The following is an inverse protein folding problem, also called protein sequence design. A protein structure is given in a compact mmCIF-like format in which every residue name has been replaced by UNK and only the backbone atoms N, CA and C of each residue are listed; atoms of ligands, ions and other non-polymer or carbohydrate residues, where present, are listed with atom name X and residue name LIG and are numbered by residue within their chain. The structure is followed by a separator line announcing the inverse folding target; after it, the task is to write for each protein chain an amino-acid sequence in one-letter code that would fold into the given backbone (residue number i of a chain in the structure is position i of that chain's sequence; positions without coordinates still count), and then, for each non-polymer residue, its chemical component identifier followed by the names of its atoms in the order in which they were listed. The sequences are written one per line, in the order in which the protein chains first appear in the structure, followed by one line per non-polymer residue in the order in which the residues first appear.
data_IF_579606278465
#
_entry.id   IF_579606278465
#
_cell.length_a   1.000
_cell.length_b   1.000
_cell.length_c   1.000
_cell.angle_alpha   90.00
_cell.angle_beta   90.00
_cell.angle_gamma   90.00
#
_symmetry.space_group_name_H-M   'P 1'
#
loop_
_entity.id
_entity.type
_entity.pdbx_description
1 polymer ?
#
# COMPACT_ATOMS: atom_id res chain seq x y z
N UNK A 1 9.01 16.29 -4.02
CA UNK A 1 8.75 15.51 -4.37
C UNK A 1 8.74 14.40 -3.74
N UNK A 2 7.73 13.90 -2.69
CA UNK A 2 7.76 12.83 -2.14
C UNK A 2 8.70 11.57 -3.20
N UNK A 3 9.60 11.53 -2.93
CA UNK A 3 10.52 10.33 -4.00
C UNK A 3 9.28 9.13 -3.70
N UNK A 4 9.36 8.08 -4.73
CA UNK A 4 8.88 6.47 -4.65
C UNK A 4 9.39 5.79 -3.51
N UNK A 5 10.17 6.12 -3.14
CA UNK A 5 10.68 5.22 -1.89
C UNK A 5 10.26 5.63 -0.62
N UNK A 6 9.90 6.48 -0.06
CA UNK A 6 9.44 7.04 0.97
C UNK A 6 8.12 6.89 1.55
N UNK A 7 7.24 6.85 0.13
CA UNK A 7 5.56 6.67 -0.16
C UNK A 7 5.67 4.64 0.03
N UNK A 8 6.84 4.02 -0.35
CA UNK A 8 6.90 2.59 0.10
C UNK A 8 7.16 2.22 1.18
N UNK A 9 8.36 3.17 1.71
CA UNK A 9 8.11 2.98 3.16
C UNK A 9 6.76 3.48 4.48
N UNK A 10 6.31 4.32 4.01
CA UNK A 10 5.21 4.90 4.52
C UNK A 10 3.72 3.23 4.07
N UNK A 11 3.66 2.98 3.30
CA UNK A 11 2.94 1.82 3.53
C UNK A 11 3.30 0.55 3.85
N UNK A 12 4.42 0.26 3.97
CA UNK A 12 5.53 -0.82 4.68
C UNK A 12 4.60 -0.56 6.07
N UNK A 13 5.03 0.52 6.79
CA UNK A 13 4.66 1.12 8.21
C UNK A 13 2.98 1.20 8.18
N UNK A 14 2.37 1.30 7.23
CA UNK A 14 1.08 1.16 7.16
C UNK A 14 0.74 -0.43 7.51
N UNK A 15 0.54 -1.43 6.59
CA UNK A 15 0.72 -3.10 6.64
C UNK A 15 1.19 -3.11 7.80
N UNK A 16 2.40 -2.93 8.75
CA UNK A 16 2.64 -3.14 9.83
C UNK A 16 1.51 -3.10 10.85
N UNK A 17 1.06 -2.08 10.93
CA UNK A 17 0.39 -1.56 12.42
C UNK A 17 -0.92 -2.53 12.43
N UNK A 18 -1.79 -3.06 11.18
CA UNK A 18 -2.81 -3.49 11.49
C UNK A 18 -2.98 -5.06 10.01
N UNK A 19 -3.51 -5.83 10.79
CA UNK A 19 -3.17 -7.31 9.45
C UNK A 19 -3.80 -6.90 8.14
N UNK A 20 -4.95 -6.24 8.14
CA UNK A 20 -5.68 -6.11 6.95
C UNK A 20 -6.36 -4.72 6.63
N UNK A 21 -6.11 -4.17 5.29
CA UNK A 21 -6.42 -3.01 4.63
C UNK A 21 -7.18 -3.11 4.01
N UNK A 22 -7.55 -2.05 3.61
CA UNK A 22 -8.46 -2.28 2.16
C UNK A 22 -7.69 -1.01 1.06
N UNK A 23 -7.81 -1.20 -0.27
CA UNK A 23 -7.00 0.14 -0.94
C UNK A 23 -7.54 1.28 -0.77
N UNK A 24 -9.22 2.06 -0.82
CA UNK A 24 -9.51 2.64 -0.04
C UNK A 24 -8.86 3.30 1.21
N UNK A 25 -8.99 2.56 2.23
CA UNK A 25 -8.15 2.97 3.71
C UNK A 25 -6.96 3.53 3.29
N UNK A 26 -6.02 2.96 2.37
CA UNK A 26 -4.96 3.21 2.29
C UNK A 26 -4.22 4.37 1.08
N UNK A 27 -5.18 4.73 0.64
CA UNK A 27 -5.91 5.58 -0.64
C UNK A 27 -5.84 6.90 0.43
N UNK A 28 -6.75 6.89 1.22
CA UNK A 28 -7.05 7.96 2.15
C UNK A 28 -5.92 8.60 3.15
N UNK A 29 -5.43 7.08 3.38
CA UNK A 29 -4.33 7.49 4.43
C UNK A 29 -3.26 8.17 3.64
N UNK A 30 -2.59 7.74 2.74
CA UNK A 30 -1.63 7.83 2.09
C UNK A 30 -2.00 9.44 0.87
N UNK A 31 -2.99 9.83 1.04
CA UNK A 31 -3.52 10.87 0.40
C UNK A 31 -3.26 10.76 -1.14
N UNK A 32 -3.47 9.24 -1.89
CA UNK A 32 -2.81 9.03 -2.93
C UNK A 32 -4.40 8.53 -3.11
N UNK A 33 -3.88 8.49 -5.27
CA UNK A 33 -5.10 7.29 -5.58
C UNK A 33 -5.11 5.86 -5.26
N UNK A 34 -6.24 5.18 -5.16
CA UNK A 34 -6.44 3.77 -5.35
C UNK A 34 -5.29 3.13 -6.14
N UNK A 35 -5.28 3.81 -7.74
CA UNK A 35 -4.51 3.29 -8.49
C UNK A 35 -3.03 3.38 -8.17
N UNK A 36 -2.93 4.16 -7.38
CA UNK A 36 -1.26 4.58 -6.79
C UNK A 36 -1.16 3.59 -5.59
N UNK A 37 -2.09 3.18 -4.86
CA UNK A 37 -1.76 2.73 -3.77
C UNK A 37 -1.68 0.32 -4.75
N UNK A 38 -2.02 0.63 -5.37
CA UNK A 38 -2.71 -0.71 -6.32
C UNK A 38 -1.07 -0.62 -6.85
N UNK A 39 -0.43 0.46 -7.36
CA UNK A 39 1.22 0.28 -8.29
C UNK A 39 1.71 -0.24 -7.45
N UNK A 40 1.82 0.53 -5.68
CA UNK A 40 2.91 0.25 -4.97
C UNK A 40 2.86 -1.18 -4.41
N UNK A 41 1.68 -1.27 -3.95
CA UNK A 41 1.30 -3.13 -3.55
C UNK A 41 1.99 -3.98 -4.64
N UNK A 42 1.22 -3.79 -5.56
CA UNK A 42 2.15 -4.52 -6.67
C UNK A 42 3.48 -4.29 -6.90
N UNK A 43 4.51 -3.52 -6.51
CA UNK A 43 5.70 -3.47 -6.75
C UNK A 43 6.04 -4.15 -5.09
N UNK A 44 5.36 -3.69 -4.23
CA UNK A 44 6.05 -4.42 -3.12
C UNK A 44 6.02 -6.03 -3.09
N UNK A 45 4.57 -6.88 -3.98
CA UNK A 45 4.63 -8.02 -4.56
C UNK A 45 5.74 -8.34 -5.35
N UNK A 46 5.90 -7.65 -6.07
CA UNK A 46 7.71 -7.72 -6.97
C UNK A 46 8.68 -8.10 -6.29
N UNK A 47 8.88 -7.16 -5.02
CA UNK A 47 10.37 -7.21 -4.23
C UNK A 47 10.06 -8.42 -3.37
N UNK A 48 8.86 -9.04 -3.12
CA UNK A 48 8.49 -10.56 -1.67
C UNK A 48 8.36 -9.82 -0.95
N UNK A 49 7.83 -8.76 -0.71
CA UNK A 49 6.56 -8.44 0.36
C UNK A 49 5.80 -8.86 0.58
N UNK A 50 5.27 -9.71 1.69
CA UNK A 50 3.86 -10.72 2.43
C UNK A 50 2.90 -9.47 1.92
N UNK A 51 1.99 -9.09 1.20
CA UNK A 51 0.98 -8.06 1.08
C UNK A 51 -0.31 -8.81 1.49
N UNK A 52 -0.76 -9.10 2.62
CA UNK A 52 -1.79 -9.19 2.96
C UNK A 52 -3.02 -8.48 3.48
N UNK A 53 -4.20 -8.75 2.10
CA UNK A 53 -5.50 -7.72 2.37
C UNK A 53 -6.06 -6.57 1.33
N UNK A 54 -4.80 -6.41 0.43
CA UNK A 54 -5.12 -5.36 -0.25
C UNK A 54 -5.91 -6.01 -1.44
N UNK A 55 -5.67 -7.19 -1.77
CA UNK A 55 -6.70 -7.48 -3.27
C UNK A 55 -7.73 -9.20 -3.18
N UNK A 56 -8.25 -8.65 -1.58
CA UNK A 56 -9.78 -9.11 -1.44
C UNK A 56 -10.86 -7.66 -1.83
N UNK A 57 -11.50 -7.74 -3.21
CA UNK A 57 -12.05 -7.15 -4.07
C UNK A 57 -13.41 -6.80 -2.93
N UNK A 58 -13.29 -5.41 -1.85
CA UNK A 58 -15.40 -5.38 -2.04
C UNK A 58 -15.05 -4.18 -2.74
#
# INVERSE_FOLDING_TARGET
MISTSTRLLRLVSLLSTRSTWTCRELSERMAATDRTVRRDIARLRELGWPTQGADSYD
#
